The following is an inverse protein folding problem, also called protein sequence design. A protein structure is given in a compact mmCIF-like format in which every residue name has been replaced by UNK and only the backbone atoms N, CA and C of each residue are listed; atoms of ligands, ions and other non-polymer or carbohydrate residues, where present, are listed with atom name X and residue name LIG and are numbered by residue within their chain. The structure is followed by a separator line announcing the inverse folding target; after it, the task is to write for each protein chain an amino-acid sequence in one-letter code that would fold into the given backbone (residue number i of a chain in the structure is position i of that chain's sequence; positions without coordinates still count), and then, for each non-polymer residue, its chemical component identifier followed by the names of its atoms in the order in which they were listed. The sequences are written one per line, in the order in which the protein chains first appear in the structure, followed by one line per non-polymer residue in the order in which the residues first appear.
data_IF_056982692343
#
_entry.id   IF_056982692343
#
_cell.length_a   1.000
_cell.length_b   1.000
_cell.length_c   1.000
_cell.angle_alpha   90.00
_cell.angle_beta   90.00
_cell.angle_gamma   90.00
#
_symmetry.space_group_name_H-M   'P 1'
#
loop_
_entity.id
_entity.type
_entity.pdbx_description
1 polymer ?
#
# COMPACT_ATOMS: atom_id res chain seq x y z
N UNK A 1 11.83 -12.68 23.33
CA UNK A 1 10.48 -12.64 23.38
C UNK A 1 9.68 -14.30 23.23
N UNK A 2 9.21 -14.86 24.14
CA UNK A 2 8.74 -15.85 23.34
C UNK A 2 7.26 -15.46 23.20
N UNK A 3 7.01 -16.26 22.10
CA UNK A 3 5.68 -15.73 21.25
C UNK A 3 4.77 -17.43 21.39
N UNK A 4 3.36 -17.15 21.66
CA UNK A 4 2.42 -18.05 21.46
C UNK A 4 2.89 -18.76 19.98
N UNK A 5 2.01 -20.29 19.86
CA UNK A 5 2.55 -21.27 18.67
C UNK A 5 0.98 -21.02 18.32
N UNK A 6 1.39 -21.24 17.10
CA UNK A 6 -0.51 -21.44 15.98
C UNK A 6 -0.88 -22.71 16.42
N UNK A 7 -2.12 -23.54 16.25
CA UNK A 7 -2.96 -22.37 15.78
C UNK A 7 -3.78 -21.53 17.03
N UNK A 8 -3.72 -20.13 17.13
CA UNK A 8 -3.98 -19.12 17.96
C UNK A 8 -4.47 -17.61 17.61
N UNK A 9 -4.32 -17.54 15.93
CA UNK A 9 -4.85 -16.24 15.16
C UNK A 9 -6.60 -16.11 15.40
N UNK A 10 -6.23 -14.91 16.45
CA UNK A 10 -7.43 -14.41 16.84
C UNK A 10 -7.47 -12.60 16.42
N UNK A 11 -8.23 -11.83 16.31
CA UNK A 11 -8.31 -10.51 16.28
C UNK A 11 -8.42 -9.79 17.49
N UNK A 12 -7.51 -10.09 18.28
CA UNK A 12 -6.83 -9.38 18.94
C UNK A 12 -5.31 -8.68 19.38
N UNK A 13 -4.87 -8.82 18.48
CA UNK A 13 -3.44 -8.24 17.93
C UNK A 13 -2.08 -9.20 18.24
N UNK A 14 -2.61 -10.24 19.08
CA UNK A 14 -1.61 -11.11 19.79
C UNK A 14 -0.60 -11.35 18.71
N UNK A 15 0.66 -11.62 18.74
CA UNK A 15 1.42 -11.96 17.83
C UNK A 15 1.84 -13.72 18.30
N UNK A 16 1.75 -14.41 17.34
CA UNK A 16 2.04 -15.93 17.29
C UNK A 16 3.16 -16.26 16.37
N UNK A 17 3.74 -17.47 16.76
CA UNK A 17 5.12 -17.78 15.80
C UNK A 17 4.39 -19.05 14.97
N UNK A 18 4.61 -19.13 13.53
CA UNK A 18 4.29 -20.27 12.74
C UNK A 18 5.47 -20.87 12.58
N UNK A 19 5.93 -21.97 13.23
CA UNK A 19 6.42 -23.09 12.92
C UNK A 19 6.86 -23.36 11.24
N UNK A 20 5.79 -23.57 10.71
CA UNK A 20 5.54 -23.97 9.08
C UNK A 20 6.27 -23.19 8.88
N UNK A 21 6.01 -21.68 8.17
CA UNK A 21 6.11 -20.87 7.97
C UNK A 21 7.58 -20.14 8.12
N UNK A 22 7.87 -20.52 9.40
CA UNK A 22 9.15 -19.56 10.01
C UNK A 22 8.71 -18.02 9.90
N UNK A 23 7.53 -18.05 10.72
CA UNK A 23 7.07 -16.22 10.51
C UNK A 23 6.54 -16.67 11.82
N UNK A 24 6.20 -15.12 12.32
CA UNK A 24 5.60 -14.27 13.01
C UNK A 24 4.40 -13.86 13.36
N UNK A 25 2.96 -14.09 13.06
CA UNK A 25 2.04 -13.25 12.51
C UNK A 25 1.10 -13.11 13.86
N UNK A 26 0.48 -12.08 13.28
CA UNK A 26 -1.00 -11.44 14.04
C UNK A 26 -1.63 -11.30 12.82
N UNK A 27 -3.31 -11.42 13.66
CA UNK A 27 -4.49 -10.58 13.18
C UNK A 27 -4.78 -9.14 14.23
N UNK A 28 -4.53 -8.28 13.48
CA UNK A 28 -4.85 -6.96 14.40
C UNK A 28 -6.26 -6.75 14.37
N UNK A 29 -6.37 -6.22 16.20
CA UNK A 29 -8.18 -5.83 16.22
C UNK A 29 -9.03 -4.97 15.50
N UNK A 30 -9.94 -5.18 14.64
CA UNK A 30 -10.78 -4.90 13.57
C UNK A 30 -11.21 -3.48 14.17
N UNK A 31 -11.25 -3.27 15.52
CA UNK A 31 -11.93 -1.85 16.22
C UNK A 31 -13.84 -1.80 16.25
N UNK A 32 -14.05 -2.94 15.69
CA UNK A 32 -15.36 -3.07 15.26
C UNK A 32 -16.26 -2.46 14.24
N UNK A 33 -15.29 -2.34 13.11
CA UNK A 33 -15.46 -2.24 11.91
C UNK A 33 -15.87 -3.42 11.14
N UNK A 34 -16.91 -3.29 10.13
CA UNK A 34 -17.46 -4.52 9.05
C UNK A 34 -16.49 -4.56 8.23
N UNK A 35 -15.41 -3.47 7.58
CA UNK A 35 -14.26 -3.78 6.78
C UNK A 35 -13.09 -3.03 6.66
N UNK A 36 -12.24 -3.62 6.32
CA UNK A 36 -10.80 -3.36 6.69
C UNK A 36 -9.88 -2.91 5.54
N UNK A 37 -8.98 -1.95 5.18
CA UNK A 37 -8.56 -2.30 3.88
C UNK A 37 -7.48 -1.65 3.20
N UNK A 38 -6.30 -1.55 2.73
CA UNK A 38 -5.40 -0.80 2.31
C UNK A 38 -4.09 -0.41 3.40
N UNK A 39 -4.03 -1.75 4.26
CA UNK A 39 -3.19 -1.10 5.13
C UNK A 39 -1.63 -0.59 4.68
N UNK A 40 -1.12 0.34 5.74
CA UNK A 40 0.52 1.00 5.65
C UNK A 40 1.19 0.63 6.52
N UNK A 41 2.06 0.79 6.81
CA UNK A 41 3.13 0.78 8.09
C UNK A 41 4.38 1.78 8.29
N UNK A 42 4.74 2.30 9.30
CA UNK A 42 5.95 2.57 9.31
C UNK A 42 6.86 2.33 10.86
N UNK A 43 8.19 2.54 10.58
CA UNK A 43 8.67 2.18 12.02
C UNK A 43 9.07 3.73 12.59
N UNK A 44 8.58 3.42 14.42
CA UNK A 44 8.93 4.98 14.94
C UNK A 44 10.30 5.14 15.50
N UNK A 45 10.56 6.36 15.90
CA UNK A 45 12.06 6.35 16.10
C UNK A 45 12.54 5.70 17.27
N UNK A 46 11.51 4.88 18.20
CA UNK A 46 11.32 4.25 19.38
C UNK A 46 11.36 3.04 19.28
N UNK A 47 11.22 2.20 17.58
CA UNK A 47 11.20 0.98 17.39
C UNK A 47 9.70 0.96 17.55
N UNK A 48 8.98 1.03 17.91
CA UNK A 48 7.51 0.50 17.64
C UNK A 48 7.54 0.58 16.13
N UNK A 49 5.96 0.17 15.45
CA UNK A 49 5.48 0.12 14.86
C UNK A 49 3.73 0.99 14.76
N UNK A 50 4.02 1.25 13.73
CA UNK A 50 2.44 1.99 13.42
C UNK A 50 1.59 1.37 11.96
N UNK A 51 0.34 1.40 12.58
CA UNK A 51 -0.17 0.12 11.38
C UNK A 51 -1.45 1.48 10.71
N UNK A 52 -1.43 1.97 9.57
CA UNK A 52 -2.89 3.02 9.29
C UNK A 52 -3.48 2.29 8.40
N UNK A 53 -5.24 2.15 8.42
CA UNK A 53 -5.73 1.38 7.18
C UNK A 53 -7.01 1.86 7.05
N UNK A 54 -7.67 1.89 5.85
CA UNK A 54 -9.45 2.52 5.67
C UNK A 54 -10.60 1.46 6.61
N UNK A 55 -11.24 1.96 7.26
CA UNK A 55 -12.26 0.96 7.77
C UNK A 55 -13.77 1.71 7.99
N UNK A 56 -14.84 1.26 8.11
CA UNK A 56 -16.20 1.23 7.82
C UNK A 56 -16.64 0.46 7.45
N UNK A 57 -18.14 0.85 7.00
CA UNK A 57 -18.85 -0.27 6.25
C UNK A 57 -19.03 -0.77 4.51
N UNK A 58 -18.67 0.15 3.82
CA UNK A 58 -18.32 -0.18 2.42
C UNK A 58 -17.21 1.27 1.57
N UNK A 59 -16.56 0.50 0.98
CA UNK A 59 -15.60 1.64 0.18
C UNK A 59 -16.47 2.31 -0.48
N UNK A 60 -15.59 3.67 -0.53
CA UNK A 60 -16.40 4.81 -1.35
C UNK A 60 -17.52 5.35 -0.66
N UNK A 61 -18.09 4.77 0.54
CA UNK A 61 -18.97 5.32 1.89
C UNK A 61 -18.66 6.35 2.70
N UNK A 62 -19.02 7.63 2.99
CA UNK A 62 -18.53 8.59 3.62
C UNK A 62 -18.08 8.27 5.40
N UNK A 63 -18.64 7.14 5.85
CA UNK A 63 -18.70 6.26 7.30
C UNK A 63 -16.97 5.82 7.08
N UNK A 64 -16.12 5.86 5.67
CA UNK A 64 -14.77 5.09 5.65
C UNK A 64 -13.70 6.11 6.13
N UNK A 65 -13.20 5.75 7.25
CA UNK A 65 -12.29 6.47 7.32
C UNK A 65 -11.10 5.78 7.88
N UNK A 66 -9.66 7.10 8.37
CA UNK A 66 -8.81 6.53 8.64
C UNK A 66 -8.26 5.62 10.03
N UNK A 67 -8.07 4.52 10.38
CA UNK A 67 -7.55 4.27 11.66
C UNK A 67 -6.32 3.75 11.53
N UNK A 68 -5.64 3.53 12.91
CA UNK A 68 -4.12 3.18 13.40
C UNK A 68 -4.33 2.41 14.31
N UNK A 69 -3.44 1.63 14.68
CA UNK A 69 -3.30 0.63 15.81
C UNK A 69 -1.15 0.34 15.44
N UNK A 70 -0.62 0.48 17.42
CA UNK A 70 0.18 1.22 17.37
C UNK A 70 0.98 -0.65 18.11
N UNK A 71 1.77 -1.52 17.63
CA UNK A 71 2.90 -2.40 18.28
C UNK A 71 3.91 -1.70 18.75
N UNK A 72 3.96 -1.40 20.39
CA UNK A 72 4.78 -1.09 21.55
C UNK A 72 6.51 -1.89 20.95
N UNK A 73 7.35 -0.96 20.80
CA UNK A 73 8.68 -1.49 20.73
C UNK A 73 8.94 -2.66 21.85
N UNK A 74 9.66 -4.01 21.55
CA UNK A 74 9.78 -4.86 23.02
C UNK A 74 8.25 -5.61 22.86
N UNK A 75 6.99 -5.22 22.74
CA UNK A 75 5.76 -5.73 22.69
C UNK A 75 5.27 -7.53 21.69
N UNK A 76 4.38 -8.08 22.26
CA UNK A 76 4.18 -9.39 21.59
C UNK A 76 2.59 -8.87 21.38
N UNK A 77 1.93 -7.66 21.02
CA UNK A 77 0.73 -7.65 20.85
C UNK A 77 0.19 -6.10 20.30
N UNK A 78 -0.11 -6.12 19.14
CA UNK A 78 -0.88 -4.78 18.56
C UNK A 78 -1.95 -4.54 19.59
N UNK A 79 -1.68 -3.06 19.93
CA UNK A 79 -2.87 -2.34 20.55
C UNK A 79 -4.59 -2.17 20.16
N UNK A 80 -5.66 -1.67 20.27
CA UNK A 80 -6.34 -1.62 19.48
C UNK A 80 -6.27 -0.49 19.11
N UNK A 81 -6.99 -0.29 17.46
CA UNK A 81 -7.10 1.08 16.46
C UNK A 81 -7.84 2.07 17.25
N UNK A 82 -7.31 3.56 16.87
CA UNK A 82 -7.89 4.40 16.91
C UNK A 82 -8.34 5.06 15.80
N UNK A 83 -9.64 5.94 15.56
CA UNK A 83 -9.78 7.14 14.86
C UNK A 83 -8.79 7.88 14.43
N UNK A 84 -8.24 8.16 13.45
CA UNK A 84 -7.91 9.44 12.87
C UNK A 84 -7.97 10.54 12.47
N UNK A 85 -9.07 10.28 11.53
CA UNK A 85 -9.71 11.04 10.49
C UNK A 85 -11.37 11.00 10.48
N UNK A 86 -12.11 11.25 9.77
CA UNK A 86 -13.44 11.26 9.90
C UNK A 86 -14.05 12.62 9.36
N UNK A 87 -14.61 12.45 7.95
CA UNK A 87 -14.93 13.56 6.81
C UNK A 87 -16.64 12.91 7.00
N UNK A 88 -17.68 13.48 7.34
CA UNK A 88 -19.10 13.03 7.16
C UNK A 88 -19.84 13.08 5.80
N UNK A 89 -18.83 13.79 4.82
CA UNK A 89 -19.21 14.02 3.74
C UNK A 89 -18.08 12.94 2.00
N UNK A 90 -16.90 12.78 2.81
CA UNK A 90 -15.80 11.97 2.32
C UNK A 90 -15.58 10.66 2.98
N UNK A 91 -15.37 9.73 1.45
CA UNK A 91 -14.98 8.56 1.92
C UNK A 91 -13.24 8.40 1.82
N UNK A 92 -12.88 8.38 2.81
CA UNK A 92 -10.95 8.81 3.11
C UNK A 92 -10.59 7.72 3.09
N UNK A 93 -9.78 7.02 2.45
CA UNK A 93 -8.52 5.86 1.68
C UNK A 93 -7.49 6.06 1.45
N UNK A 94 -6.77 4.81 1.76
CA UNK A 94 -5.31 4.46 0.81
C UNK A 94 -4.63 5.44 2.03
N UNK A 95 -4.01 5.14 3.04
CA UNK A 95 -3.22 5.64 3.41
C UNK A 95 -2.36 5.38 3.48
N UNK A 96 -0.87 6.51 3.63
CA UNK A 96 0.46 6.16 3.78
C UNK A 96 1.33 6.90 4.70
N UNK A 97 2.23 6.75 5.57
CA UNK A 97 2.84 7.32 6.52
C UNK A 97 4.11 7.56 5.94
N UNK A 98 4.44 8.15 6.85
CA UNK A 98 5.84 9.41 6.43
C UNK A 98 6.65 9.75 7.84
N UNK A 99 7.46 9.57 8.32
CA UNK A 99 8.32 10.05 9.54
C UNK A 99 8.88 11.40 8.68
N UNK A 100 8.38 12.77 9.06
CA UNK A 100 8.89 13.60 8.48
C UNK A 100 10.31 14.54 9.44
N UNK A 101 10.88 15.28 8.84
CA UNK A 101 12.01 15.96 9.60
C UNK A 101 11.91 16.32 10.20
N UNK A 102 10.69 17.14 10.67
CA UNK A 102 9.60 18.01 11.87
C UNK A 102 9.56 17.10 13.34
N UNK A 103 9.84 15.98 12.85
CA UNK A 103 9.44 14.72 13.75
C UNK A 103 7.97 14.05 14.17
N UNK A 104 7.34 14.58 13.60
CA UNK A 104 6.25 14.09 13.05
C UNK A 104 6.14 12.92 12.33
N UNK A 105 4.97 11.86 12.64
CA UNK A 105 4.18 10.84 11.86
C UNK A 105 3.37 11.60 10.65
N UNK A 106 3.77 11.66 9.87
CA UNK A 106 2.53 12.09 8.50
C UNK A 106 1.72 10.71 7.78
N UNK A 107 0.49 11.47 8.32
CA UNK A 107 -0.57 9.97 7.53
C UNK A 107 -1.16 11.05 6.42
N UNK A 108 -0.16 10.48 5.11
CA UNK A 108 -1.19 10.83 3.89
C UNK A 108 -2.19 10.19 3.59
N UNK A 109 -3.54 10.56 2.71
CA UNK A 109 -4.71 9.98 2.71
C UNK A 109 -5.70 10.74 1.47
N UNK A 110 -6.45 9.47 0.38
CA UNK A 110 -7.13 10.28 -0.14
C UNK A 110 -8.74 10.23 0.28
N UNK A 111 -9.58 11.32 0.40
CA UNK A 111 -10.53 11.76 0.23
C UNK A 111 -11.60 12.15 -0.88
N UNK A 112 -12.28 11.48 -1.41
CA UNK A 112 -13.51 11.32 -2.07
C UNK A 112 -14.57 11.83 -1.49
N UNK A 113 -15.43 12.31 -2.54
CA UNK A 113 -16.71 12.42 -1.87
C UNK A 113 -17.79 10.91 -1.72
N UNK A 114 -18.60 11.00 -0.78
CA UNK A 114 -19.49 9.98 -0.63
C UNK A 114 -20.32 9.57 -2.14
N UNK A 115 -20.27 8.21 -2.22
CA UNK A 115 -21.13 7.80 -3.07
C UNK A 115 -22.76 8.28 -3.67
N UNK A 116 -23.19 8.85 -4.67
CA UNK A 116 -24.33 9.66 -5.21
C UNK A 116 -25.22 8.13 -6.10
N UNK A 117 -26.24 8.20 -5.65
CA UNK A 117 -27.28 7.36 -6.62
C UNK A 117 -27.22 7.81 -8.14
N UNK A 118 -26.78 6.68 -8.67
CA UNK A 118 -26.48 6.15 -10.07
C UNK A 118 -24.98 6.51 -10.13
N UNK A 119 -24.12 6.84 -9.79
CA UNK A 119 -22.53 6.87 -9.64
C UNK A 119 -21.97 6.24 -8.66
N UNK A 120 -21.54 4.70 -8.78
CA UNK A 120 -20.84 4.28 -7.94
C UNK A 120 -19.10 4.72 -8.11
N UNK A 121 -18.53 5.53 -8.87
CA UNK A 121 -17.41 5.77 -8.66
C UNK A 121 -17.53 7.63 -8.57
N UNK A 122 -16.67 7.76 -7.18
CA UNK A 122 -16.66 8.97 -7.26
C UNK A 122 -14.69 9.77 -7.34
N UNK A 123 -14.01 8.89 -7.47
CA UNK A 123 -12.42 8.83 -7.36
C UNK A 123 -12.34 9.93 -8.19
N UNK A 124 -12.71 10.52 -9.29
CA UNK A 124 -12.53 11.70 -9.65
C UNK A 124 -12.98 12.76 -8.98
N UNK A 125 -13.39 12.77 -7.71
CA UNK A 125 -13.61 14.14 -6.98
C UNK A 125 -12.63 14.26 -5.90
N UNK A 126 -11.79 13.30 -5.93
CA UNK A 126 -10.45 12.94 -4.44
C UNK A 126 -9.56 13.97 -4.67
N UNK A 127 -9.34 14.20 -3.04
CA UNK A 127 -8.18 15.18 -2.95
C UNK A 127 -7.50 14.50 -2.04
N UNK A 128 -5.81 14.88 -1.73
CA UNK A 128 -5.14 13.88 -0.88
C UNK A 128 -4.66 15.14 0.45
N UNK A 129 -5.33 14.39 1.18
CA UNK A 129 -5.20 15.12 2.88
C UNK A 129 -3.66 14.39 3.76
N UNK A 130 -3.07 15.49 4.44
CA UNK A 130 -2.44 14.89 5.18
C UNK A 130 -2.87 15.49 6.86
N UNK A 131 -2.49 14.42 7.42
CA UNK A 131 -2.64 14.77 9.02
C UNK A 131 -0.97 14.33 10.10
N UNK A 132 -0.68 15.24 11.03
CA UNK A 132 0.35 14.52 11.59
C UNK A 132 0.05 14.44 12.89
N UNK A 133 0.91 13.47 13.53
CA UNK A 133 1.21 12.95 15.29
C UNK A 133 2.54 13.37 15.60
N UNK A 134 2.73 14.02 16.63
CA UNK A 134 3.98 14.15 17.20
C UNK A 134 4.09 13.33 18.67
N UNK A 135 3.42 12.37 18.93
CA UNK A 135 3.79 11.57 20.11
C UNK A 135 3.35 10.06 19.23
N UNK A 136 3.69 9.84 18.09
CA UNK A 136 4.40 8.25 17.74
C UNK A 136 2.49 8.06 17.09
N UNK A 137 1.69 8.59 16.62
CA UNK A 137 0.74 8.15 16.59
C UNK A 137 -0.67 8.08 17.51
N UNK A 138 -0.54 8.71 18.80
CA UNK A 138 -1.23 8.83 20.05
C UNK A 138 -2.28 9.60 19.49
N UNK A 139 -1.92 11.41 19.13
CA UNK A 139 -3.11 12.06 18.79
C UNK A 139 -2.66 12.41 17.36
N UNK A 140 -3.63 13.35 17.21
CA UNK A 140 -3.29 13.78 15.54
C UNK A 140 -3.83 14.97 15.37
N UNK A 141 -3.33 15.68 14.66
CA UNK A 141 -3.87 17.08 14.47
C UNK A 141 -4.78 17.05 13.06
N UNK A 142 -5.67 18.21 13.22
CA UNK A 142 -6.58 18.23 11.89
C UNK A 142 -5.77 18.43 10.29
N UNK A 143 -6.57 17.73 9.78
CA UNK A 143 -6.30 17.71 8.40
C UNK A 143 -5.91 18.66 7.61
N UNK A 144 -4.80 18.58 6.44
CA UNK A 144 -4.69 19.67 5.78
C UNK A 144 -4.98 19.18 4.51
N UNK A 145 -5.68 19.94 3.24
CA UNK A 145 -5.41 19.34 2.36
C UNK A 145 -4.33 19.83 1.52
N UNK A 146 -2.97 19.06 1.54
CA UNK A 146 -2.23 18.89 0.60
C UNK A 146 -2.13 19.01 -0.60
N UNK A 147 -2.96 17.93 -1.36
CA UNK A 147 -3.55 18.38 -3.00
C UNK A 147 -4.87 18.32 -3.24
N UNK A 148 -5.40 19.62 -3.38
CA UNK A 148 -6.65 19.85 -3.68
C UNK A 148 -6.90 19.81 -4.98
N UNK A 149 -6.28 19.11 -5.98
CA UNK A 149 -6.38 18.97 -7.42
C UNK A 149 -7.06 17.85 -7.20
N UNK A 150 -8.68 17.70 -7.76
CA UNK A 150 -9.75 16.77 -7.63
C UNK A 150 -9.17 15.64 -8.66
N UNK A 151 -9.33 14.01 -8.19
CA UNK A 151 -8.63 13.32 -8.95
C UNK A 151 -7.38 12.28 -8.41
N UNK A 152 -6.66 13.26 -7.56
CA UNK A 152 -5.70 13.24 -7.03
C UNK A 152 -5.61 11.65 -6.17
N UNK A 153 -5.08 10.73 -6.12
CA UNK A 153 -5.17 9.63 -5.47
C UNK A 153 -3.57 9.50 -4.92
N UNK A 154 -3.37 8.59 -3.72
CA UNK A 154 -2.06 8.77 -2.97
C UNK A 154 -2.83 7.10 -2.66
N UNK A 155 -1.19 6.42 -2.37
CA UNK A 155 -1.24 4.73 -1.88
C UNK A 155 0.15 4.36 -1.20
N UNK A 156 1.17 4.84 -1.72
CA UNK A 156 2.29 4.52 -1.08
C UNK A 156 3.27 5.77 -0.06
N UNK A 157 4.24 5.57 0.19
CA UNK A 157 4.83 6.86 1.20
C UNK A 157 5.56 8.11 0.49
N UNK A 158 5.97 8.54 1.01
CA UNK A 158 6.92 9.69 0.60
C UNK A 158 8.24 8.84 0.45
N UNK A 159 9.29 9.17 -0.82
CA UNK A 159 10.74 8.46 -0.99
C UNK A 159 11.24 9.61 -0.46
N UNK A 160 12.45 10.18 0.11
CA UNK A 160 13.43 10.57 0.05
C UNK A 160 14.68 10.00 -0.32
N UNK A 161 14.90 10.63 -1.73
CA UNK A 161 16.20 10.15 -2.52
C UNK A 161 17.32 10.74 -2.11
N UNK A 162 18.72 9.96 -2.72
CA UNK A 162 19.53 10.30 -2.13
C UNK A 162 20.42 11.72 -1.98
N UNK A 163 19.81 12.46 -2.92
CA UNK A 163 20.21 13.97 -3.14
C UNK A 163 19.34 15.02 -1.94
N UNK A 164 18.52 14.59 -0.98
CA UNK A 164 17.69 15.22 0.16
C UNK A 164 15.89 15.55 -1.10
N UNK A 165 16.02 15.12 -2.38
CA UNK A 165 14.44 15.09 -2.91
C UNK A 165 13.64 14.04 -2.44
N UNK A 166 11.84 14.90 -1.99
CA UNK A 166 11.13 14.37 -2.38
C UNK A 166 10.47 13.97 -3.32
N UNK A 167 9.72 12.52 -3.36
CA UNK A 167 9.05 11.77 -4.34
C UNK A 167 7.73 11.35 -4.10
N UNK A 168 6.62 11.96 -4.20
CA UNK A 168 5.68 11.21 -3.89
C UNK A 168 4.70 10.78 -5.05
N UNK A 169 4.16 9.29 -4.97
CA UNK A 169 3.40 8.54 -6.08
C UNK A 169 1.79 9.12 -5.60
N UNK A 170 1.68 9.49 -6.98
CA UNK A 170 -0.31 9.71 -7.33
C UNK A 170 -0.93 9.01 -8.58
N UNK A 171 -1.58 9.15 -8.54
CA UNK A 171 -2.60 8.58 -9.98
C UNK A 171 -3.53 9.98 -10.37
N UNK A 172 -4.17 9.60 -11.05
CA UNK A 172 -5.12 11.18 -11.52
C UNK A 172 -6.23 10.37 -12.31
N UNK A 173 -6.95 10.44 -10.96
CA UNK A 173 -8.81 9.34 -11.78
C UNK A 173 -9.38 10.86 -12.35
N UNK A 174 -10.26 10.54 -13.43
CA UNK A 174 -10.90 11.34 -14.76
C UNK A 174 -12.49 10.50 -14.84
N UNK A 175 -13.22 11.54 -14.62
CA UNK A 175 -14.53 10.73 -15.10
C UNK A 175 -14.65 11.33 -16.82
N UNK A 176 -13.75 10.28 -17.03
CA UNK A 176 -14.04 10.24 -18.51
C UNK A 176 -14.63 8.73 -19.14
N UNK A 177 -14.69 8.76 -20.25
CA UNK A 177 -15.78 7.33 -21.00
C UNK A 177 -14.98 6.20 -20.67
N UNK A 178 -13.43 6.55 -21.13
CA UNK A 178 -12.36 5.60 -20.30
C UNK A 178 -12.53 4.66 -19.24
N UNK A 179 -13.14 5.30 -18.21
CA UNK A 179 -12.91 5.10 -16.82
C UNK A 179 -11.88 4.95 -16.15
N UNK A 180 -11.36 3.96 -15.30
CA UNK A 180 -10.50 3.66 -14.05
C UNK A 180 -8.73 3.13 -15.17
N UNK A 181 -9.90 2.42 -16.72
CA UNK A 181 -8.23 2.41 -17.40
C UNK A 181 -7.82 3.36 -17.62
N UNK A 182 -8.28 4.71 -17.84
CA UNK A 182 -7.58 5.86 -18.13
C UNK A 182 -6.77 6.25 -17.55
N UNK A 183 -6.51 6.10 -16.25
CA UNK A 183 -5.63 6.90 -15.12
C UNK A 183 -4.49 6.97 -15.06
N UNK A 184 -3.69 7.95 -15.51
CA UNK A 184 -2.56 8.12 -15.76
C UNK A 184 -1.52 8.06 -13.89
N UNK A 185 -0.38 7.89 -14.22
CA UNK A 185 0.97 8.05 -13.00
C UNK A 185 0.90 9.53 -13.01
N UNK A 186 1.48 10.11 -11.71
CA UNK A 186 1.86 11.37 -11.56
C UNK A 186 2.63 10.99 -10.39
N UNK A 187 4.03 11.95 -10.57
CA UNK A 187 4.57 12.35 -9.00
C UNK A 187 4.65 13.65 -8.32
N UNK A 188 4.38 13.89 -7.34
CA UNK A 188 4.67 14.95 -6.59
C UNK A 188 6.21 14.90 -6.22
N UNK A 189 6.95 15.96 -6.67
CA UNK A 189 8.51 16.76 -6.43
C UNK A 189 8.12 17.48 -5.51
N UNK A 190 9.24 17.41 -4.98
CA UNK A 190 9.57 18.19 -3.45
C UNK A 190 11.14 18.60 -3.78
N UNK A 191 11.67 20.00 -3.62
CA UNK A 191 13.30 20.12 -3.14
C UNK A 191 13.03 20.93 -2.06
N UNK A 192 12.50 20.50 -1.08
CA UNK A 192 12.14 21.53 0.30
C UNK A 192 11.84 21.46 1.35
N UNK A 193 11.83 19.62 1.46
CA UNK A 193 11.08 18.78 2.47
C UNK A 193 9.60 18.93 2.33
N UNK A 194 8.57 19.00 1.28
CA UNK A 194 7.41 19.25 1.32
C UNK A 194 6.86 20.69 1.67
N UNK A 195 7.52 21.49 1.01
CA UNK A 195 6.79 22.75 1.32
C UNK A 195 6.03 23.09 0.17
N UNK A 196 6.91 22.88 -0.81
CA UNK A 196 6.48 23.36 -2.18
C UNK A 196 6.34 21.85 -3.21
N UNK A 197 5.46 21.55 -3.91
CA UNK A 197 5.37 20.37 -4.62
C UNK A 197 5.15 20.43 -6.07
N UNK A 198 5.81 20.23 -7.30
CA UNK A 198 5.65 20.34 -8.54
C UNK A 198 5.43 18.99 -9.09
N UNK A 199 4.52 18.77 -9.91
CA UNK A 199 4.03 17.91 -10.84
C UNK A 199 4.83 17.32 -11.63
N UNK A 200 4.70 16.04 -11.77
CA UNK A 200 5.74 15.54 -12.95
C UNK A 200 4.93 13.69 -13.76
N UNK A 201 4.29 14.47 -15.04
CA UNK A 201 3.37 13.08 -15.23
C UNK A 201 4.60 11.90 -16.14
N UNK A 202 3.75 10.94 -15.99
CA UNK A 202 5.06 9.20 -16.71
C UNK A 202 4.16 9.78 -17.72
N UNK A 203 5.32 9.16 -18.85
CA UNK A 203 4.71 9.28 -20.16
C UNK A 203 3.89 7.65 -20.66
N UNK A 204 2.83 7.65 -21.04
CA UNK A 204 2.02 6.16 -21.33
C UNK A 204 1.84 5.49 -20.33
N UNK A 205 1.53 6.23 -19.17
CA UNK A 205 0.97 5.45 -17.98
C UNK A 205 -0.45 5.20 -17.50
N UNK A 206 -1.41 5.39 -18.98
CA UNK A 206 -2.86 5.33 -18.68
C UNK A 206 -2.96 3.70 -18.11
N UNK A 207 -3.73 3.35 -17.29
CA UNK A 207 -4.20 2.16 -16.19
C UNK A 207 -3.02 1.70 -15.66
N UNK A 208 -2.08 2.31 -15.53
CA UNK A 208 -0.88 2.28 -14.54
C UNK A 208 -0.71 2.97 -13.30
N UNK A 209 -1.04 2.13 -12.22
CA UNK A 209 -0.85 2.95 -11.29
C UNK A 209 -0.60 2.70 -9.59
N UNK A 210 -0.83 3.10 -8.45
CA UNK A 210 -0.46 3.17 -7.36
C UNK A 210 1.45 2.64 -7.60
N UNK A 211 2.03 3.73 -8.22
CA UNK A 211 3.43 3.42 -8.45
C UNK A 211 4.42 3.50 -7.19
N UNK A 212 5.58 2.34 -7.21
CA UNK A 212 6.40 2.41 -5.79
C UNK A 212 7.58 2.77 -6.53
N UNK A 213 8.37 3.99 -5.64
CA UNK A 213 9.55 4.45 -6.73
C UNK A 213 10.45 3.67 -5.37
N UNK A 214 11.55 3.21 -6.03
CA UNK A 214 12.96 2.50 -5.54
C UNK A 214 13.68 3.54 -5.99
N UNK A 215 15.09 3.91 -5.22
CA UNK A 215 16.58 4.61 -6.07
C UNK A 215 16.95 3.14 -5.82
N UNK A 216 17.65 2.85 -7.03
CA UNK A 216 18.61 1.53 -7.33
C UNK A 216 19.78 2.22 -7.37
N UNK A 217 20.39 2.99 -7.40
CA UNK A 217 21.67 3.99 -7.47
C UNK A 217 21.25 5.50 -7.19
N UNK A 218 22.09 6.68 -6.72
CA UNK A 218 22.43 7.84 -7.12
C UNK A 218 21.52 8.12 -8.11
N UNK A 219 20.09 8.73 -8.55
CA UNK A 219 19.39 9.45 -9.35
C UNK A 219 19.04 8.69 -10.15
N UNK A 220 19.27 7.12 -10.08
CA UNK A 220 18.50 6.13 -11.15
C UNK A 220 17.27 5.85 -10.35
N UNK A 221 16.03 5.71 -10.54
CA UNK A 221 15.27 5.35 -10.04
C UNK A 221 14.17 4.32 -10.74
N UNK A 222 13.50 3.06 -10.08
CA UNK A 222 12.68 2.57 -10.75
C UNK A 222 11.24 2.50 -9.97
N UNK A 223 9.93 2.45 -10.80
CA UNK A 223 8.79 2.76 -10.61
C UNK A 223 7.99 1.71 -10.75
N UNK A 224 7.17 1.09 -9.68
CA UNK A 224 6.41 -0.50 -10.09
C UNK A 224 5.85 -0.27 -9.95
N UNK A 225 4.53 -0.65 -10.73
CA UNK A 225 2.99 -0.19 -10.72
C UNK A 225 2.19 -1.68 -11.35
N UNK A 226 0.83 -1.41 -10.08
CA UNK A 226 -0.43 -1.96 -10.36
C UNK A 226 -0.82 -1.50 -12.18
N UNK A 227 -1.35 -2.74 -12.64
CA UNK A 227 -2.08 -2.47 -13.91
C UNK A 227 -3.35 -2.75 -13.88
N UNK A 228 -4.16 -2.07 -14.81
CA UNK A 228 -5.54 -2.17 -14.65
C UNK A 228 -5.87 -3.07 -15.42
N UNK A 229 -5.21 -3.75 -16.52
CA UNK A 229 -5.64 -4.72 -17.35
C UNK A 229 -5.41 -6.05 -16.62
N UNK A 230 -4.92 -6.29 -15.14
CA UNK A 230 -4.70 -7.35 -14.82
C UNK A 230 -3.86 -8.45 -15.45
N UNK A 231 -2.85 -8.08 -15.89
CA UNK A 231 -2.12 -8.60 -16.42
C UNK A 231 -0.45 -8.84 -16.06
N UNK A 232 0.65 -7.81 -15.81
CA UNK A 232 1.67 -7.89 -15.70
C UNK A 232 1.45 -6.74 -14.25
N UNK A 233 2.77 -6.84 -13.55
CA UNK A 233 3.13 -5.77 -12.70
C UNK A 233 4.30 -4.62 -13.98
N UNK A 234 4.17 -3.44 -14.18
CA UNK A 234 4.79 -2.75 -14.64
C UNK A 234 5.75 -1.81 -13.91
N UNK A 235 7.20 -1.84 -14.86
CA UNK A 235 8.31 -1.38 -14.20
C UNK A 235 8.77 -0.25 -15.49
N UNK A 236 9.02 1.42 -15.05
CA UNK A 236 9.62 2.82 -15.32
C UNK A 236 11.05 2.96 -14.89
N UNK A 237 11.72 3.56 -15.23
CA UNK A 237 13.18 4.11 -15.20
C UNK A 237 12.93 5.53 -15.46
N UNK A 238 13.70 6.30 -14.46
CA UNK A 238 14.14 7.43 -14.34
C UNK A 238 15.81 7.59 -14.18
N UNK A 239 16.70 8.00 -14.68
CA UNK A 239 18.17 8.54 -14.59
C UNK A 239 18.28 10.18 -14.12
N UNK A 240 17.32 10.86 -13.53
CA UNK A 240 17.29 12.43 -13.60
C UNK A 240 16.56 12.64 -11.91
N UNK A 241 16.33 11.77 -11.09
CA UNK A 241 16.09 11.94 -9.95
C UNK A 241 14.46 12.19 -10.17
N UNK A 242 14.07 11.62 -10.98
CA UNK A 242 12.68 11.63 -11.34
C UNK A 242 11.83 12.80 -11.95
N UNK A 243 12.68 13.33 -12.58
CA UNK A 243 12.29 14.23 -13.54
C UNK A 243 11.68 13.92 -15.26
N UNK A 244 12.30 12.70 -15.36
CA UNK A 244 12.07 11.96 -16.60
C UNK A 244 11.70 10.56 -16.31
N UNK A 245 10.78 9.88 -17.27
CA UNK A 245 10.46 8.90 -16.89
C UNK A 245 10.33 8.09 -18.40
N UNK A 246 11.05 6.97 -18.56
CA UNK A 246 10.28 6.01 -19.19
C UNK A 246 8.87 5.45 -19.44
N UNK A 247 8.47 5.21 -20.66
CA UNK A 247 7.11 4.54 -20.97
C UNK A 247 7.13 3.15 -19.94
N UNK A 248 6.17 2.48 -19.18
CA UNK A 248 6.22 1.65 -18.30
C UNK A 248 5.88 0.21 -19.72
N UNK A 249 6.98 -0.56 -19.10
CA UNK A 249 6.65 -2.11 -19.74
C UNK A 249 6.71 -3.20 -18.57
N UNK A 250 6.29 -4.73 -19.56
CA UNK A 250 6.10 -5.55 -18.39
C UNK A 250 6.79 -6.05 -17.63
N UNK A 251 7.05 -6.52 -16.47
CA UNK A 251 7.86 -7.25 -15.71
C UNK A 251 7.41 -8.72 -15.89
N UNK A 252 8.16 -9.77 -15.56
CA UNK A 252 7.61 -10.90 -15.72
C UNK A 252 6.95 -11.36 -14.25
N UNK A 253 6.70 -10.70 -13.29
CA UNK A 253 5.49 -10.30 -12.13
C UNK A 253 4.33 -10.84 -12.45
N UNK A 254 2.97 -11.17 -12.57
CA UNK A 254 1.62 -11.22 -12.84
C UNK A 254 1.27 -9.99 -11.76
N UNK A 255 0.29 -9.64 -12.17
CA UNK A 255 -0.99 -8.41 -11.59
C UNK A 255 -2.26 -8.91 -11.82
N UNK A 256 -2.99 -8.95 -10.88
CA UNK A 256 -4.27 -8.81 -10.92
C UNK A 256 -5.07 -7.90 -10.63
N UNK A 257 -4.40 -6.76 -11.21
CA UNK A 257 -5.45 -5.46 -10.64
C UNK A 257 -5.48 -4.97 -9.38
N UNK A 258 -4.40 -5.72 -8.06
CA UNK A 258 -4.44 -5.28 -6.97
C UNK A 258 -3.29 -4.75 -6.84
N UNK A 259 -3.36 -3.30 -5.76
CA UNK A 259 -1.78 -3.26 -4.93
C UNK A 259 -0.90 -3.62 -4.91
N UNK A 260 0.39 -3.49 -5.38
CA UNK A 260 1.36 -4.18 -5.07
C UNK A 260 2.19 -3.51 -3.94
N UNK A 261 3.66 -3.55 -3.67
CA UNK A 261 4.39 -2.64 -2.66
C UNK A 261 5.49 -2.94 -2.91
N UNK A 262 7.03 -2.52 -3.18
CA UNK A 262 8.25 -2.45 -3.51
C UNK A 262 9.08 -1.77 -2.93
N UNK A 263 10.29 -2.36 -2.26
CA UNK A 263 11.11 -1.59 -1.76
C UNK A 263 12.36 -2.23 -2.05
N UNK A 264 13.51 -1.48 -1.81
CA UNK A 264 14.93 -2.07 -1.88
C UNK A 264 15.09 -2.24 -0.57
N UNK A 265 15.85 -2.99 -0.15
CA UNK A 265 16.47 -3.86 0.97
C UNK A 265 17.69 -3.43 1.41
N UNK A 266 18.05 -3.74 2.53
CA UNK A 266 19.58 -3.24 3.30
C UNK A 266 20.30 -3.94 2.22
N UNK A 267 20.43 -5.10 2.07
CA UNK A 267 20.91 -5.63 0.83
C UNK A 267 21.19 -5.60 -0.49
N UNK A 268 20.62 -4.24 -0.91
CA UNK A 268 20.38 -4.22 -2.07
C UNK A 268 19.64 -4.46 -3.24
N UNK A 269 19.21 -5.84 -2.56
CA UNK A 269 17.93 -6.46 -3.50
C UNK A 269 16.27 -5.77 -3.83
N UNK A 270 15.43 -6.05 -3.97
CA UNK A 270 14.57 -5.30 -4.57
C UNK A 270 13.64 -6.26 -4.13
N UNK A 271 12.70 -6.12 -3.24
CA UNK A 271 11.65 -6.83 -2.57
C UNK A 271 10.02 -6.15 -3.19
N UNK A 272 9.44 -7.15 -3.53
CA UNK A 272 8.22 -7.17 -4.38
C UNK A 272 6.85 -8.11 -3.47
N UNK A 273 6.06 -7.50 -2.86
CA UNK A 273 5.11 -7.87 -2.53
C UNK A 273 3.88 -7.73 -3.21
N UNK A 274 3.03 -8.98 -3.59
CA UNK A 274 1.72 -8.99 -4.69
C UNK A 274 1.31 -10.23 -4.66
N UNK A 275 -0.21 -9.93 -5.07
CA UNK A 275 -0.60 -11.70 -5.22
C UNK A 275 -0.31 -11.73 -6.78
N UNK A 276 0.12 -12.93 -7.07
CA UNK A 276 1.20 -13.76 -8.02
C UNK A 276 -0.15 -14.86 -9.01
N UNK A 277 -1.27 -13.67 -9.25
CA UNK A 277 -2.59 -14.01 -10.15
C UNK A 277 -2.15 -13.13 -11.29
N UNK A 278 -2.79 -13.30 -12.23
CA UNK A 278 -3.22 -12.11 -13.35
C UNK A 278 -4.52 -13.26 -14.53
N UNK A 279 -4.84 -12.27 -15.24
CA UNK A 279 -5.80 -13.01 -16.40
C UNK A 279 -5.14 -13.99 -17.42
N UNK A 280 -5.82 -14.50 -17.86
CA UNK A 280 -5.21 -15.39 -18.76
C UNK A 280 -4.48 -14.78 -20.26
N UNK A 281 -5.17 -13.74 -20.85
CA UNK A 281 -4.62 -12.91 -21.66
C UNK A 281 -4.71 -11.20 -21.09
N UNK A 282 -3.59 -10.31 -21.53
CA UNK A 282 -3.97 -8.81 -21.35
C UNK A 282 -5.06 -8.47 -22.20
N UNK A 283 -5.96 -7.40 -21.04
CA UNK A 283 -7.00 -6.87 -21.52
C UNK A 283 -6.83 -5.22 -22.22
N UNK A 284 -6.21 -5.03 -23.56
CA UNK A 284 -5.45 -3.42 -23.52
C UNK A 284 -6.99 -2.18 -23.66
N UNK A 285 -6.74 -1.69 -22.65
CA UNK A 285 -6.99 -0.25 -22.40
C UNK A 285 -8.52 -0.62 -21.80
N UNK A 286 -8.71 -1.67 -21.18
CA UNK A 286 -9.57 -2.31 -20.41
C UNK A 286 -9.51 -2.58 -18.88
N UNK A 287 -10.19 -2.09 -17.93
CA UNK A 287 -9.81 -2.48 -16.33
C UNK A 287 -10.46 -3.87 -16.21
N UNK A 288 -9.96 -4.43 -15.57
CA UNK A 288 -9.93 -5.95 -15.58
C UNK A 288 -10.16 -6.64 -13.90
N UNK A 289 -10.84 -7.23 -13.37
CA UNK A 289 -10.84 -7.77 -12.17
C UNK A 289 -10.82 -9.37 -12.04
N UNK A 290 -9.37 -9.90 -12.18
CA UNK A 290 -9.47 -11.24 -12.06
C UNK A 290 -9.95 -12.04 -10.93
N UNK A 291 -11.05 -13.11 -10.51
CA UNK A 291 -10.73 -14.07 -9.53
C UNK A 291 -10.14 -13.69 -8.18
N UNK A 292 -9.17 -14.26 -7.95
CA UNK A 292 -8.29 -14.73 -6.73
C UNK A 292 -7.15 -13.68 -6.21
N UNK A 293 -7.51 -13.00 -5.42
CA UNK A 293 -6.41 -12.17 -4.73
C UNK A 293 -5.66 -12.75 -3.55
N UNK A 294 -5.54 -14.05 -4.13
CA UNK A 294 -4.81 -14.93 -2.91
C UNK A 294 -3.57 -15.87 -4.02
N UNK A 295 -2.16 -16.78 -3.21
CA UNK A 295 -1.83 -15.96 -2.19
C UNK A 295 -1.22 -14.63 -2.54
N UNK A 296 -0.89 -14.30 -1.32
CA UNK A 296 0.30 -13.28 -0.98
C UNK A 296 1.22 -14.19 -1.37
N UNK A 297 2.31 -13.32 -2.29
CA UNK A 297 3.58 -13.79 -2.40
C UNK A 297 4.43 -12.38 -2.19
N UNK A 298 5.55 -12.83 -1.74
CA UNK A 298 7.10 -11.71 -1.85
C UNK A 298 8.28 -12.44 -2.90
N UNK A 299 8.40 -11.39 -3.73
CA UNK A 299 9.72 -11.84 -4.47
C UNK A 299 10.20 -10.63 -5.02
N UNK A 300 11.94 -11.45 -4.84
CA UNK A 300 13.05 -10.79 -4.77
C UNK A 300 14.10 -10.79 -6.09
N UNK A 301 14.30 -9.95 -6.54
CA UNK A 301 15.62 -8.92 -7.20
C UNK A 301 16.59 -8.69 -7.01
N UNK A 302 17.92 -9.42 -7.92
CA UNK A 302 19.51 -8.92 -7.71
C UNK A 302 19.59 -7.64 -8.65
N UNK A 303 18.99 -7.58 -9.95
CA UNK A 303 18.79 -7.15 -11.19
C UNK A 303 17.84 -5.58 -10.89
N UNK A 304 17.70 -4.74 -9.95
CA UNK A 304 17.20 -3.99 -10.19
C UNK A 304 15.57 -3.67 -10.11
N UNK A 305 14.93 -5.14 -10.17
CA UNK A 305 13.83 -5.28 -10.63
C UNK A 305 13.03 -5.80 -11.91
N UNK A 306 14.50 -6.97 -12.59
CA UNK A 306 14.20 -6.88 -13.84
C UNK A 306 13.81 -8.45 -14.27
N UNK A 307 14.77 -9.28 -13.72
CA UNK A 307 14.12 -10.70 -12.82
C UNK A 307 13.85 -11.10 -11.39
N UNK A 308 13.07 -12.19 -11.24
CA UNK A 308 12.80 -12.82 -9.57
C UNK A 308 13.22 -13.84 -9.48
N UNK A 309 14.12 -14.39 -9.47
CA UNK A 309 14.82 -15.53 -9.40
C UNK A 309 14.26 -16.53 -8.04
N UNK A 310 13.99 -15.22 -6.55
CA UNK A 310 13.48 -16.00 -5.51
C UNK A 310 12.22 -15.19 -5.16
N UNK A 311 10.83 -16.35 -5.32
CA UNK A 311 9.64 -16.28 -5.07
C UNK A 311 9.16 -17.04 -3.97
N UNK A 312 8.65 -16.64 -2.75
CA UNK A 312 7.58 -16.97 -1.78
C UNK A 312 6.12 -16.65 -1.29
N UNK A 313 5.66 -17.95 -1.14
CA UNK A 313 4.21 -17.76 -0.52
C UNK A 313 4.34 -17.11 0.54
N UNK A 314 3.83 -16.07 1.30
CA UNK A 314 3.65 -15.65 2.84
C UNK A 314 2.31 -16.11 2.96
N UNK A 315 1.34 -16.18 2.36
CA UNK A 315 0.05 -16.23 2.67
C UNK A 315 -0.24 -17.63 1.69
N UNK A 316 -0.87 -18.54 1.49
CA UNK A 316 -2.26 -19.32 1.11
C UNK A 316 -3.44 -19.52 1.23
N UNK A 317 -3.80 -18.77 1.87
CA UNK A 317 -5.55 -18.62 2.12
C UNK A 317 -5.53 -19.97 3.25
N UNK A 318 -6.38 -20.09 3.80
CA UNK A 318 -6.92 -21.06 4.95
C UNK A 318 -7.88 -22.15 4.12
N UNK A 319 -8.04 -22.29 2.44
CA UNK A 319 -9.07 -23.08 2.01
C UNK A 319 -10.38 -22.56 2.12
N UNK A 320 -10.86 -21.63 2.70
CA UNK A 320 -11.95 -20.95 2.21
C UNK A 320 -11.98 -20.23 1.25
N UNK A 321 -12.58 -20.60 0.14
CA UNK A 321 -13.10 -20.13 -1.07
C UNK A 321 -14.35 -20.14 -0.73
N UNK A 322 -15.60 -19.64 -0.49
CA UNK A 322 -16.84 -19.62 -0.90
C UNK A 322 -17.11 -18.98 -1.44
N UNK A 323 -18.55 -18.78 -2.41
CA UNK A 323 -18.60 -18.49 -3.52
C UNK A 323 -18.27 -16.90 -3.65
N UNK A 324 -18.89 -16.31 -2.44
CA UNK A 324 -18.67 -14.78 -2.17
C UNK A 324 -17.00 -14.41 -2.91
N UNK A 325 -16.38 -15.58 -1.74
CA UNK A 325 -14.81 -15.12 -1.97
C UNK A 325 -14.20 -14.84 -3.89
N UNK A 326 -15.06 -15.95 -4.67
CA UNK A 326 -15.23 -16.16 -6.35
C UNK A 326 -15.20 -14.80 -7.05
N UNK A 327 -16.61 -14.07 -6.17
CA UNK A 327 -16.97 -13.37 -6.98
C UNK A 327 -16.51 -11.88 -6.76
N UNK A 328 -16.24 -11.81 -5.42
CA UNK A 328 -15.63 -10.52 -5.06
C UNK A 328 -14.28 -10.53 -5.04
N UNK A 329 -13.22 -11.27 -5.05
CA UNK A 329 -11.98 -11.67 -5.36
C UNK A 329 -11.34 -10.42 -3.83
N UNK A 330 -11.37 -10.94 -2.85
CA UNK A 330 -11.16 -10.16 -1.99
C UNK A 330 -10.83 -10.75 -0.65
N UNK A 331 -10.02 -11.80 -0.79
CA UNK A 331 -9.49 -12.59 0.40
C UNK A 331 -8.05 -12.03 0.80
N UNK A 332 -7.18 -11.73 0.46
CA UNK A 332 -5.95 -11.27 0.97
C UNK A 332 -5.85 -10.03 -0.07
N UNK A 333 -5.37 -9.00 0.03
CA UNK A 333 -5.49 -7.79 -0.97
C UNK A 333 -4.65 -6.60 -0.21
N UNK A 334 -4.06 -6.08 -1.09
CA UNK A 334 -3.24 -4.58 -0.88
C UNK A 334 -2.21 -4.92 0.35
N UNK A 335 -0.99 -5.59 -0.35
CA UNK A 335 -0.03 -6.21 0.67
C UNK A 335 0.91 -4.73 0.98
N UNK A 336 1.24 -4.45 2.04
CA UNK A 336 2.11 -3.51 2.15
C UNK A 336 3.50 -3.81 2.95
N UNK A 337 4.58 -3.61 2.33
CA UNK A 337 5.90 -4.73 2.79
C UNK A 337 6.92 -3.46 3.24
N UNK A 338 7.86 -3.48 4.28
CA UNK A 338 8.51 -2.54 4.67
C UNK A 338 9.98 -3.38 5.95
N UNK A 339 10.89 -2.98 5.05
CA UNK A 339 11.95 -3.31 6.31
C UNK A 339 12.35 -2.32 7.70
N UNK A 340 12.53 -2.89 8.34
CA UNK A 340 13.09 -2.20 9.47
C UNK A 340 14.62 -2.00 9.89
N UNK A 341 14.74 -0.94 11.04
CA UNK A 341 16.25 -0.80 11.11
C UNK A 341 17.49 -1.99 11.78
N UNK A 342 16.49 -2.92 12.08
CA UNK A 342 17.25 -4.23 12.74
C UNK A 342 17.31 -5.22 11.41
N UNK A 343 16.63 -5.11 9.80
CA UNK A 343 16.83 -6.10 9.28
C UNK A 343 15.82 -6.98 9.07
N UNK A 344 14.50 -6.56 9.66
CA UNK A 344 13.30 -7.69 9.77
C UNK A 344 12.25 -7.05 9.02
N UNK A 345 11.69 -7.57 8.19
CA UNK A 345 10.56 -7.61 7.13
C UNK A 345 9.09 -7.33 7.67
N UNK A 346 8.49 -6.73 7.43
CA UNK A 346 7.25 -6.17 7.70
C UNK A 346 6.06 -6.42 7.19
N UNK A 347 5.09 -7.38 6.40
CA UNK A 347 4.47 -7.55 5.42
C UNK A 347 2.84 -7.44 6.04
N UNK A 348 1.70 -6.19 5.58
CA UNK A 348 0.45 -6.34 6.53
C UNK A 348 -0.36 -6.23 5.25
N UNK A 349 -1.38 -6.72 5.28
CA UNK A 349 -2.27 -7.06 4.05
C UNK A 349 -3.66 -7.38 4.49
N UNK A 350 -4.88 -6.25 3.88
CA UNK A 350 -6.18 -6.81 4.06
C UNK A 350 -6.64 -8.15 4.17
N UNK A 351 -7.14 -8.53 5.02
CA UNK A 351 -6.96 -10.59 5.27
C UNK A 351 -8.76 -11.20 5.11
N UNK A 352 -8.71 -12.05 4.72
CA UNK A 352 -10.58 -13.02 4.69
C UNK A 352 -11.52 -11.91 4.56
N UNK A 353 -11.39 -11.91 3.27
CA UNK A 353 -12.61 -10.99 2.53
C UNK A 353 -12.94 -9.21 3.32
N UNK A 354 -11.73 -8.74 3.44
CA UNK A 354 -11.18 -7.33 4.27
C UNK A 354 -12.21 -6.95 5.61
N UNK A 355 -11.80 -8.27 6.11
CA UNK A 355 -12.46 -8.48 7.59
C UNK A 355 -11.84 -7.65 8.79
N UNK A 356 -10.37 -7.41 8.20
CA UNK A 356 -9.49 -6.93 9.15
C UNK A 356 -7.81 -7.05 7.82
N UNK A 357 -6.88 -6.84 9.28
CA UNK A 357 -5.34 -6.71 8.73
C UNK A 357 -4.50 -7.99 9.14
N UNK A 358 -3.89 -8.51 8.30
CA UNK A 358 -3.31 -9.11 8.86
C UNK A 358 -1.98 -8.62 9.00
N UNK A 359 -0.74 -9.12 9.61
CA UNK A 359 0.83 -8.95 9.81
C UNK A 359 1.45 -10.29 9.96
N UNK A 360 2.58 -9.79 9.12
CA UNK A 360 3.71 -11.10 9.23
C UNK A 360 4.94 -10.26 8.76
N UNK A 361 5.82 -10.85 9.87
CA UNK A 361 6.93 -10.70 10.57
C UNK A 361 8.15 -11.76 9.79
N UNK A 362 8.85 -11.51 9.20
CA UNK A 362 10.08 -11.98 8.71
C UNK A 362 11.30 -12.03 8.32
N UNK A 363 12.21 -12.48 7.71
CA UNK A 363 13.63 -12.12 7.46
C UNK A 363 13.52 -12.16 5.89
N UNK A 364 14.86 -11.81 5.08
CA UNK A 364 15.48 -11.63 3.82
C UNK A 364 15.87 -13.02 3.29
N UNK A 365 15.96 -13.45 4.71
CA UNK A 365 16.60 -15.38 4.15
C UNK A 365 15.41 -16.65 4.08
N UNK A 366 14.31 -15.46 4.35
CA UNK A 366 13.23 -16.80 4.83
C UNK A 366 12.35 -16.30 3.13
N UNK A 367 12.44 -15.86 2.09
CA UNK A 367 12.05 -15.38 0.20
C UNK A 367 13.32 -16.25 -0.21
#
# INVERSE_FOLDING_TARGET
MTYPKLPGLTWDGTIYENEEMGTLEALLPTGGYPTAHAPAMTELPDGSLLCCWFAGTYEGSADIHIICSLLPAGSGKWLPPADISGDPERSEQNPSLFNGPDGAVWAMYTAQLDRQEGKDNMQFTSVVRCQKSFDGGKTWEPYETVFPQEGTFCRQPIQVLSNGRWIFSNWLCTDSADGLSGDPTAFRISDDEGKTWRMVMMPESRGHVHANVVELEPGHLAAFMRNREAYRIHRSESFDYGETWSAPEPTPLPNNNSSISAIKLSSGRIAIAYNPTCTPEPHPGKAAWPGLRCPVAVALSEDGGRTFPMIRHMERGEGFMGEENRTNNRQYEYPFLMQTRDGMLHLVYAARTRLGVKYVRFTEKDV
#
